data_IF_755954332943
#
_entry.id   IF_755954332943
#
_cell.length_a   1.000
_cell.length_b   1.000
_cell.length_c   1.000
_cell.angle_alpha   90.00
_cell.angle_beta   90.00
_cell.angle_gamma   90.00
#
_symmetry.space_group_name_H-M   'P 1'
#
loop_
_entity.id
_entity.type
_entity.pdbx_description
1 polymer ?
#
# COMPACT_ATOMS: atom_id res chain seq x y z
N UNK A 1 -22.75 -30.84 -15.98
CA UNK A 1 -21.27 -30.00 -14.35
C UNK A 1 -21.81 -28.41 -14.43
N UNK A 2 -23.28 -27.79 -13.97
CA UNK A 2 -23.88 -26.94 -13.87
C UNK A 2 -23.03 -25.75 -12.37
N UNK A 3 -22.46 -25.42 -12.42
CA UNK A 3 -22.34 -24.36 -11.53
C UNK A 3 -23.02 -23.13 -11.54
N UNK A 4 -23.83 -23.43 -10.62
CA UNK A 4 -24.20 -22.16 -9.87
C UNK A 4 -23.71 -20.85 -9.92
N UNK A 5 -24.43 -20.47 -11.30
CA UNK A 5 -24.18 -18.73 -11.92
C UNK A 5 -24.84 -17.89 -11.17
N UNK A 6 -25.71 -18.48 -10.27
CA UNK A 6 -26.34 -16.83 -9.72
C UNK A 6 -25.40 -16.78 -8.15
N UNK A 7 -24.97 -17.75 -7.52
CA UNK A 7 -24.38 -17.58 -6.49
C UNK A 7 -22.76 -16.95 -6.83
N UNK A 8 -22.48 -17.09 -7.63
CA UNK A 8 -21.16 -16.69 -8.02
C UNK A 8 -21.15 -15.56 -8.48
N UNK A 9 -22.51 -14.72 -9.36
CA UNK A 9 -22.95 -13.35 -9.48
C UNK A 9 -23.15 -12.95 -8.03
N UNK A 10 -24.07 -12.82 -7.11
CA UNK A 10 -24.50 -12.34 -6.17
C UNK A 10 -23.09 -12.00 -5.45
N UNK A 11 -21.92 -13.39 -5.00
CA UNK A 11 -20.86 -13.22 -4.53
C UNK A 11 -19.75 -11.82 -5.07
N UNK A 12 -19.59 -11.98 -6.27
CA UNK A 12 -18.74 -10.86 -6.96
C UNK A 12 -19.83 -9.78 -6.70
N UNK A 13 -20.81 -9.26 -6.65
CA UNK A 13 -21.35 -8.33 -6.45
C UNK A 13 -21.29 -7.67 -5.15
N UNK A 14 -21.30 -8.98 -3.96
CA UNK A 14 -20.52 -7.96 -2.75
C UNK A 14 -19.84 -7.59 -2.41
N UNK A 15 -18.64 -8.70 -3.16
CA UNK A 15 -17.16 -8.18 -2.98
C UNK A 15 -17.16 -6.40 -3.67
N UNK A 16 -17.42 -6.10 -4.76
CA UNK A 16 -17.64 -5.10 -5.58
C UNK A 16 -18.08 -4.18 -4.57
N UNK A 17 -19.57 -4.09 -3.68
CA UNK A 17 -19.89 -3.36 -2.38
C UNK A 17 -19.26 -2.98 -1.80
N UNK A 18 -18.35 -4.16 -1.29
CA UNK A 18 -17.26 -4.09 -0.20
C UNK A 18 -16.14 -3.12 -0.58
N UNK A 19 -15.45 -3.78 -1.78
CA UNK A 19 -14.47 -2.66 -2.19
C UNK A 19 -14.95 -1.11 -2.31
N UNK A 20 -16.02 -0.84 -3.12
CA UNK A 20 -16.43 0.58 -2.91
C UNK A 20 -17.02 1.22 -1.36
N UNK A 21 -17.09 0.28 -0.66
CA UNK A 21 -17.10 0.89 0.94
C UNK A 21 -15.63 1.14 1.52
N UNK A 22 -14.95 0.38 1.31
CA UNK A 22 -14.10 0.45 1.71
C UNK A 22 -13.08 1.60 1.13
N UNK A 23 -12.70 1.99 -0.39
CA UNK A 23 -12.33 3.42 -1.06
C UNK A 23 -12.81 4.00 -0.61
N UNK A 24 -14.22 4.11 -0.06
CA UNK A 24 -14.87 5.26 0.32
C UNK A 24 -14.22 5.68 1.94
N UNK A 25 -14.09 4.97 2.64
CA UNK A 25 -13.78 5.09 4.21
C UNK A 25 -11.80 5.36 3.96
N UNK A 26 -11.38 4.96 3.09
CA UNK A 26 -9.70 5.68 3.02
C UNK A 26 -9.57 6.81 3.03
N UNK A 27 -10.76 7.71 2.72
CA UNK A 27 -10.72 9.03 2.18
C UNK A 27 -11.04 9.31 3.70
N UNK A 28 -11.20 9.29 4.81
CA UNK A 28 -11.53 9.85 5.61
C UNK A 28 -11.07 9.96 6.62
N UNK A 29 -10.63 11.63 7.17
CA UNK A 29 -10.19 12.11 8.36
C UNK A 29 -9.95 11.12 9.36
N UNK A 30 -11.04 10.45 9.33
CA UNK A 30 -10.74 10.28 11.30
C UNK A 30 -9.98 8.91 11.10
N UNK A 31 -8.91 8.73 11.60
CA UNK A 31 -8.13 7.79 11.86
C UNK A 31 -8.36 6.18 11.68
N UNK A 32 -9.16 6.29 12.92
CA UNK A 32 -9.64 4.28 13.03
C UNK A 32 -10.54 4.22 12.05
N UNK A 33 -11.36 4.81 11.28
CA UNK A 33 -12.13 4.72 10.09
C UNK A 33 -11.39 3.90 9.20
N UNK A 34 -10.33 4.99 8.55
CA UNK A 34 -9.31 4.77 8.02
C UNK A 34 -8.72 3.66 7.95
N UNK A 35 -7.89 3.45 8.62
CA UNK A 35 -7.41 1.94 9.17
C UNK A 35 -8.09 0.89 9.20
N UNK A 36 -9.11 1.01 9.66
CA UNK A 36 -9.77 -0.36 9.44
C UNK A 36 -10.46 -0.55 8.25
N UNK A 37 -10.39 0.01 6.91
CA UNK A 37 -10.55 0.24 5.53
C UNK A 37 -9.34 -0.16 4.91
N UNK A 38 -7.75 0.41 5.46
CA UNK A 38 -6.76 -0.41 4.95
C UNK A 38 -6.74 -2.07 5.19
N UNK A 39 -6.75 -2.34 6.72
CA UNK A 39 -7.02 -3.68 7.07
C UNK A 39 -8.20 -4.59 6.28
N UNK A 40 -9.02 -4.32 5.94
CA UNK A 40 -10.19 -4.77 5.36
C UNK A 40 -9.84 -4.88 3.67
N UNK A 41 -8.69 -4.17 3.06
CA UNK A 41 -8.48 -4.63 2.18
C UNK A 41 -7.35 -5.03 2.26
N UNK A 42 -6.45 -4.89 2.89
CA UNK A 42 -5.74 -6.42 3.04
C UNK A 42 -6.28 -7.17 3.20
N UNK A 43 -7.02 -8.13 4.11
CA UNK A 43 -7.85 -8.90 4.10
C UNK A 43 -8.38 -9.82 2.90
N UNK A 44 -8.64 -8.71 1.96
CA UNK A 44 -9.59 -8.91 0.64
C UNK A 44 -8.34 -9.45 -0.21
N UNK A 45 -7.10 -8.46 -0.34
CA UNK A 45 -5.77 -8.79 -0.95
C UNK A 45 -5.33 -10.03 -0.83
N UNK A 46 -5.38 -10.67 0.24
CA UNK A 46 -5.10 -11.84 0.68
C UNK A 46 -6.16 -12.84 -0.17
N UNK A 47 -7.35 -12.91 -0.16
CA UNK A 47 -8.33 -14.00 -1.01
C UNK A 47 -8.19 -13.95 -2.63
N UNK A 48 -7.46 -14.56 -3.38
CA UNK A 48 -7.58 -14.92 -4.53
C UNK A 48 -9.35 -15.28 -5.21
N UNK A 49 -9.66 -16.14 -4.51
CA UNK A 49 -11.02 -16.44 -3.97
C UNK A 49 -12.21 -15.51 -4.60
N UNK A 50 -12.13 -14.73 -4.09
CA UNK A 50 -12.48 -13.60 -3.55
C UNK A 50 -12.25 -11.88 -4.34
N UNK A 51 -11.49 -12.36 -5.04
CA UNK A 51 -10.59 -10.67 -5.26
C UNK A 51 -9.16 -10.97 -6.03
N UNK A 52 -9.49 -11.51 -7.39
CA UNK A 52 -8.64 -11.72 -8.38
C UNK A 52 -7.62 -11.05 -8.53
N UNK A 53 -6.19 -11.47 -9.20
CA UNK A 53 -5.06 -10.48 -9.15
C UNK A 53 -5.75 -9.15 -10.61
N UNK A 54 -6.87 -9.74 -11.67
CA UNK A 54 -7.08 -8.59 -12.34
C UNK A 54 -7.76 -7.50 -11.89
N UNK A 55 -8.78 -7.78 -11.07
CA UNK A 55 -9.50 -6.70 -10.24
C UNK A 55 -9.10 -6.12 -9.28
N UNK A 56 -7.86 -6.76 -8.75
CA UNK A 56 -7.06 -5.78 -7.55
C UNK A 56 -6.23 -4.95 -8.15
N UNK A 57 -5.28 -5.10 -9.83
CA UNK A 57 -4.41 -4.44 -10.25
C UNK A 57 -5.37 -3.77 -10.66
N UNK A 58 -7.16 -3.75 -11.25
CA UNK A 58 -7.55 -2.41 -11.50
C UNK A 58 -7.54 -1.41 -10.37
N UNK A 59 -8.13 -2.20 -9.45
CA UNK A 59 -8.42 -1.23 -7.98
C UNK A 59 -6.85 -0.41 -7.78
N UNK A 60 -5.68 -0.92 -7.55
CA UNK A 60 -4.23 -0.23 -7.67
C UNK A 60 -4.04 0.68 -8.56
N UNK A 61 -4.26 0.00 -10.01
CA UNK A 61 -4.25 1.14 -10.92
C UNK A 61 -5.14 2.89 -10.34
N UNK A 62 -6.47 2.31 -10.42
CA UNK A 62 -7.34 4.08 -9.88
C UNK A 62 -6.97 4.26 -8.85
N UNK A 63 -6.00 3.74 -7.62
CA UNK A 63 -5.63 4.37 -6.66
C UNK A 63 -4.51 5.25 -6.79
N UNK A 64 -3.35 4.89 -7.64
CA UNK A 64 -1.85 5.31 -8.34
C UNK A 64 -3.09 6.55 -8.86
N UNK A 65 -3.84 6.53 -10.03
CA UNK A 65 -4.04 7.46 -10.41
C UNK A 65 -4.89 8.68 -9.60
N UNK A 66 -5.57 8.43 -8.71
CA UNK A 66 -6.07 9.14 -7.41
C UNK A 66 -5.45 9.69 -7.00
N UNK A 67 -4.29 9.73 -6.56
CA UNK A 67 -2.99 9.91 -5.88
C UNK A 67 -2.61 10.92 -6.31
N UNK A 68 -2.55 11.18 -8.25
CA UNK A 68 -1.65 11.89 -8.83
C UNK A 68 -3.20 13.06 -9.30
N UNK A 69 -4.21 12.63 -8.73
CA UNK A 69 -5.09 13.51 -9.36
C UNK A 69 -5.21 14.79 -8.34
N UNK A 70 -5.25 15.96 -8.75
CA UNK A 70 -5.53 17.50 -8.60
C UNK A 70 -7.14 17.55 -7.16
N UNK A 71 -8.25 16.74 -7.61
CA UNK A 71 -9.40 16.46 -7.67
C UNK A 71 -9.74 17.29 -6.43
N UNK A 72 -9.22 17.78 -5.34
CA UNK A 72 -9.56 18.42 -3.99
C UNK A 72 -9.61 17.09 -2.49
N UNK A 73 -10.11 15.88 -2.99
CA UNK A 73 -10.01 14.95 -2.34
C UNK A 73 -8.69 14.65 -1.41
N UNK A 74 -8.07 14.59 -0.40
CA UNK A 74 -6.97 14.12 0.48
C UNK A 74 -7.34 12.53 0.41
N UNK A 75 -6.80 12.04 -0.44
CA UNK A 75 -6.60 10.45 -0.19
C UNK A 75 -5.96 9.83 1.17
N UNK A 76 -5.98 10.37 2.06
CA UNK A 76 -5.56 9.73 3.52
C UNK A 76 -5.25 8.61 3.59
N UNK A 77 -5.63 7.50 3.17
CA UNK A 77 -5.43 5.83 3.48
C UNK A 77 -4.96 5.29 2.01
N UNK A 78 -4.98 5.75 1.34
CA UNK A 78 -4.87 4.94 -0.07
C UNK A 78 -3.09 4.66 -0.34
N UNK A 79 -2.13 5.50 -0.24
CA UNK A 79 -1.10 4.76 0.37
C UNK A 79 -0.68 3.91 0.80
N UNK A 80 -1.16 3.69 2.23
CA UNK A 80 -0.67 2.97 3.26
C UNK A 80 -2.06 1.24 2.79
N UNK A 81 -3.13 1.70 1.82
CA UNK A 81 -3.83 1.03 1.25
C UNK A 81 -3.08 -0.02 0.08
N UNK A 82 -2.56 0.67 -0.77
CA UNK A 82 -1.60 0.29 -1.68
C UNK A 82 -0.58 -0.60 -0.99
N UNK A 83 0.49 -0.37 0.29
CA UNK A 83 1.35 -0.97 0.73
C UNK A 83 0.69 -2.25 1.10
N UNK A 84 -0.56 -2.37 1.80
CA UNK A 84 -0.57 -3.20 2.68
C UNK A 84 -1.22 -4.66 1.64
N UNK A 85 -2.18 -4.21 0.09
CA UNK A 85 -2.52 -5.17 -1.03
C UNK A 85 -0.90 -5.44 -1.58
N UNK A 86 -0.10 -5.11 -1.46
CA UNK A 86 1.53 -5.07 -2.19
C UNK A 86 2.30 -6.45 -1.23
N UNK A 87 1.76 -6.14 0.26
CA UNK A 87 2.11 -7.09 1.04
C UNK A 87 1.73 -8.46 0.96
N UNK A 88 -0.31 -8.59 0.83
CA UNK A 88 -0.40 -9.79 1.03
C UNK A 88 -0.33 -10.39 -0.85
N UNK A 89 -0.25 -9.36 -1.57
CA UNK A 89 0.02 -9.91 -3.00
C UNK A 89 1.21 -9.71 -3.64
N UNK A 90 2.48 -10.34 -3.23
CA UNK A 90 3.57 -10.44 -3.93
C UNK A 90 3.54 -10.46 -5.78
N UNK A 91 2.58 -11.35 -6.13
CA UNK A 91 2.72 -11.59 -7.57
C UNK A 91 2.78 -9.78 -8.31
N UNK A 92 1.52 -8.62 -7.63
CA UNK A 92 1.66 -7.76 -8.03
C UNK A 92 2.57 -6.49 -8.17
N UNK A 93 3.91 -7.11 -7.19
CA UNK A 93 5.21 -6.02 -6.62
C UNK A 93 5.95 -5.40 -8.14
N UNK A 94 6.08 -6.06 -8.89
CA UNK A 94 6.74 -5.74 -10.19
C UNK A 94 5.94 -4.85 -10.64
N UNK A 95 4.76 -4.92 -10.92
CA UNK A 95 3.90 -3.81 -11.53
C UNK A 95 3.81 -2.68 -10.54
N UNK A 96 3.91 -2.18 -9.39
CA UNK A 96 3.05 -1.38 -8.61
C UNK A 96 4.73 -0.90 -7.44
N UNK A 97 5.60 -1.70 -7.50
CA UNK A 97 6.25 -1.18 -6.14
C UNK A 97 7.07 0.13 -6.37
N UNK A 98 7.58 -0.48 -7.91
CA UNK A 98 8.16 0.81 -8.70
C UNK A 98 7.36 1.88 -8.04
N UNK A 99 5.95 2.46 -8.48
CA UNK A 99 5.64 3.43 -8.74
C UNK A 99 5.14 4.10 -7.16
N UNK A 100 5.16 3.17 -6.27
CA UNK A 100 4.98 3.26 -4.35
C UNK A 100 6.30 4.27 -4.40
N UNK A 101 7.39 3.28 -4.51
CA UNK A 101 8.83 3.81 -4.36
C UNK A 101 8.86 5.39 -4.94
N UNK A 102 8.65 5.41 -6.30
CA UNK A 102 8.82 6.79 -6.17
C UNK A 102 8.40 7.49 -5.83
N UNK A 103 6.84 7.74 -4.91
CA UNK A 103 6.21 8.17 -4.45
C UNK A 103 7.23 9.03 -3.09
N UNK A 104 7.96 8.44 -2.58
CA UNK A 104 9.06 8.43 -1.43
C UNK A 104 10.19 10.07 -1.96
N UNK A 105 10.01 10.37 -3.26
CA UNK A 105 11.41 11.43 -3.69
C UNK A 105 10.95 12.11 -4.59
N UNK A 106 9.42 11.92 -5.49
CA UNK A 106 8.83 12.85 -5.95
C UNK A 106 8.15 14.00 -4.97
N UNK A 107 8.85 15.07 -4.86
CA UNK A 107 8.89 16.37 -3.69
C UNK A 107 7.31 17.13 -4.78
N UNK A 108 6.43 16.58 -5.60
CA UNK A 108 5.23 17.40 -6.10
C UNK A 108 4.10 16.66 -5.36
N UNK A 109 4.38 15.72 -4.56
CA UNK A 109 3.12 15.39 -4.10
C UNK A 109 3.37 15.44 -2.37
N UNK A 110 3.92 16.04 -2.09
CA UNK A 110 4.75 16.48 -0.67
C UNK A 110 3.74 17.66 -0.29
N UNK A 111 2.47 17.95 -0.50
CA UNK A 111 1.61 18.92 0.22
C UNK A 111 0.84 18.62 0.98
N UNK A 112 0.84 17.47 1.80
CA UNK A 112 0.47 17.16 2.71
C UNK A 112 1.37 15.99 3.38
N UNK A 113 2.02 16.64 4.99
CA UNK A 113 2.68 15.29 6.16
C UNK A 113 1.93 14.00 5.94
N UNK A 114 0.69 14.23 5.87
CA UNK A 114 -0.18 12.81 5.95
C UNK A 114 -0.03 11.96 4.67
N UNK A 115 -0.22 11.96 3.57
CA UNK A 115 0.14 11.63 2.56
C UNK A 115 1.94 10.98 2.52
N UNK A 116 3.03 11.52 2.77
CA UNK A 116 4.19 11.25 3.10
C UNK A 116 4.07 10.08 4.06
N UNK A 117 3.91 10.62 4.99
CA UNK A 117 3.64 9.11 6.17
C UNK A 117 2.99 7.54 5.90
N UNK A 118 1.84 8.45 5.17
CA UNK A 118 1.48 6.90 4.58
C UNK A 118 2.45 6.17 3.56
N UNK A 119 2.96 7.18 2.65
CA UNK A 119 4.11 6.76 1.97
C UNK A 119 5.18 5.42 2.11
N UNK A 120 5.58 6.51 3.44
CA UNK A 120 6.73 5.67 4.54
C UNK A 120 6.02 4.70 4.94
N UNK A 121 4.97 4.55 5.86
CA UNK A 121 4.08 3.37 6.34
C UNK A 121 4.45 2.04 5.13
N UNK A 122 3.76 2.12 4.10
CA UNK A 122 2.99 1.48 2.64
C UNK A 122 4.77 0.93 2.69
N UNK A 123 6.02 1.72 2.61
CA UNK A 123 6.81 1.33 2.14
C UNK A 123 7.96 0.16 2.69
N UNK A 124 7.31 0.42 4.41
CA UNK A 124 7.71 -0.43 5.36
C UNK A 124 7.22 -2.19 5.64
N UNK A 125 5.85 -1.61 5.02
CA UNK A 125 4.98 -2.52 5.64
C UNK A 125 5.03 -3.89 4.06
N UNK A 126 5.45 -3.41 2.70
CA UNK A 126 5.94 -4.26 1.78
C UNK A 126 7.44 -4.47 2.24
N UNK A 127 8.01 -4.05 2.78
CA UNK A 127 9.32 -4.55 3.73
C UNK A 127 10.40 -4.72 2.66
N UNK A 128 10.95 -6.06 2.71
CA UNK A 128 12.08 -5.91 2.00
C UNK A 128 12.25 -6.31 0.55
N UNK A 129 11.68 -6.21 0.02
CA UNK A 129 11.08 -6.03 -1.62
C UNK A 129 11.70 -4.41 -1.81
N UNK A 130 11.42 -3.73 -1.03
CA UNK A 130 11.86 -2.09 -1.45
C UNK A 130 13.19 -2.20 -1.68
N UNK A 131 13.82 -2.80 -0.89
CA UNK A 131 15.51 -2.28 -1.13
C UNK A 131 15.78 -2.75 -2.45
N UNK A 132 15.81 -4.22 -2.94
CA UNK A 132 15.44 -4.87 -4.31
C UNK A 132 14.61 -3.96 -5.19
N UNK A 133 14.11 -3.41 -5.26
CA UNK A 133 13.03 -2.79 -6.44
C UNK A 133 13.86 -1.50 -6.31
N UNK A 134 13.91 -0.57 -5.49
CA UNK A 134 14.56 0.48 -5.48
C UNK A 134 15.23 1.29 -4.24
N UNK A 135 16.70 1.16 -5.27
CA UNK A 135 17.59 1.75 -4.03
C UNK A 135 17.20 3.41 -3.24
N UNK A 136 17.26 4.22 -4.31
CA UNK A 136 16.62 5.52 -4.29
C UNK A 136 15.65 5.83 -3.02
N UNK A 137 14.86 4.89 -3.16
CA UNK A 137 13.41 4.93 -2.23
C UNK A 137 13.93 4.42 -1.00
N UNK A 138 14.89 3.80 -0.67
CA UNK A 138 15.54 3.51 0.72
C UNK A 138 16.88 4.64 0.92
N UNK A 139 17.13 5.35 0.26
CA UNK A 139 17.95 6.70 0.32
C UNK A 139 17.31 7.68 0.85
N UNK A 140 15.50 8.47 0.37
CA UNK A 140 14.86 8.99 0.39
C UNK A 140 14.43 8.93 2.26
N UNK A 141 13.76 7.68 2.51
CA UNK A 141 13.55 7.15 3.78
C UNK A 141 15.05 7.18 4.69
N UNK A 142 16.09 7.15 4.40
CA UNK A 142 17.12 7.62 5.29
C UNK A 142 17.41 9.19 5.89
N UNK A 143 16.83 9.61 4.64
CA UNK A 143 17.08 11.29 4.44
C UNK A 143 16.23 11.60 5.16
N UNK A 144 14.48 11.41 4.97
CA UNK A 144 13.77 11.89 6.22
C UNK A 144 13.96 10.86 7.53
N UNK A 145 14.21 10.13 7.99
CA UNK A 145 14.74 9.56 8.77
C UNK A 145 16.11 10.27 10.05
N UNK A 146 16.82 11.08 8.95
CA UNK A 146 17.47 11.66 9.53
C UNK A 146 17.01 13.08 9.66
N UNK A 147 16.03 13.95 8.88
CA UNK A 147 16.37 15.36 8.82
C UNK A 147 14.78 15.52 8.45
N UNK A 148 13.87 14.86 8.47
CA UNK A 148 12.83 15.13 8.10
C UNK A 148 12.04 16.09 9.38
N UNK A 149 11.81 17.05 9.17
CA UNK A 149 11.20 18.53 10.53
C UNK A 149 10.12 17.88 11.43
N UNK A 150 9.39 16.97 10.53
CA UNK A 150 8.03 16.63 11.55
C UNK A 150 8.55 15.14 12.38
N UNK A 151 8.70 14.94 13.46
CA UNK A 151 9.11 13.71 14.14
C UNK A 151 8.08 12.41 13.74
N UNK A 152 6.89 12.74 13.32
CA UNK A 152 6.17 11.71 13.26
C UNK A 152 6.69 10.65 11.58
N UNK A 153 6.99 11.63 10.74
CA UNK A 153 7.49 11.45 9.22
C UNK A 153 9.21 10.78 9.65
N UNK A 154 9.75 11.10 10.61
CA UNK A 154 11.26 10.79 10.89
C UNK A 154 11.01 9.25 11.66
N UNK A 155 9.89 9.38 12.77
CA UNK A 155 10.14 7.99 13.60
C UNK A 155 9.84 6.78 12.71
N UNK A 156 8.68 7.05 11.59
CA UNK A 156 8.26 6.32 10.68
C UNK A 156 8.97 5.77 9.70
N UNK A 157 10.11 6.59 9.51
CA UNK A 157 11.13 6.22 8.15
C UNK A 157 12.11 5.43 8.95
N UNK A 158 12.17 5.36 10.50
CA UNK A 158 13.17 4.77 10.96
C UNK A 158 12.54 3.27 10.99
N UNK A 159 11.22 3.29 11.52
CA UNK A 159 10.69 2.18 11.42
C UNK A 159 10.65 0.93 10.07
N UNK A 160 10.04 2.06 9.14
CA UNK A 160 10.08 1.60 7.60
C UNK A 160 11.72 0.93 7.47
N UNK A 161 12.32 1.54 7.59
CA UNK A 161 13.97 1.06 7.31
C UNK A 161 14.07 -0.11 7.99
N UNK A 162 13.83 -0.27 8.98
CA UNK A 162 13.98 -1.52 10.02
C UNK A 162 13.01 -2.61 9.34
N UNK A 163 12.31 -2.52 8.91
CA UNK A 163 11.36 -3.76 8.15
C UNK A 163 11.74 -4.36 6.92
N UNK A 164 12.88 -2.97 6.28
CA UNK A 164 13.14 -3.45 4.74
C UNK A 164 14.58 -4.21 5.23
N UNK A 165 15.05 -3.98 6.24
CA UNK A 165 16.04 -4.33 6.95
C UNK A 165 16.29 -6.04 7.34
N UNK A 166 15.14 -6.49 8.31
CA UNK A 166 14.62 -7.65 8.44
C UNK A 166 14.02 -8.39 7.48
N UNK A 167 13.30 -8.08 6.75
CA UNK A 167 13.24 -9.09 5.48
C UNK A 167 14.49 -9.69 4.82
N UNK A 168 15.50 -8.94 4.62
CA UNK A 168 16.72 -9.09 4.18
C UNK A 168 17.41 -10.35 4.59
N UNK A 169 17.63 -10.65 5.81
CA UNK A 169 18.22 -11.34 6.58
C UNK A 169 17.94 -12.63 6.92
N UNK A 170 16.47 -12.88 6.72
CA UNK A 170 15.96 -14.13 6.67
C UNK A 170 16.06 -15.12 5.12
N UNK A 171 17.22 -14.68 4.29
CA UNK A 171 17.95 -15.44 3.31
C UNK A 171 18.92 -16.22 3.03
N UNK A 172 20.06 -15.64 4.72
CA UNK A 172 21.49 -15.46 4.37
C UNK A 172 21.97 -16.40 5.71
N UNK A 173 20.98 -17.50 5.67
CA UNK A 173 21.38 -17.82 7.06
C UNK A 173 20.66 -19.59 7.25
N UNK A 174 21.18 -20.54 6.88
CA UNK A 174 21.08 -22.18 7.31
C UNK A 174 21.13 -22.76 5.64
N UNK A 175 22.41 -22.75 5.45
CA UNK A 175 23.12 -24.15 4.40
C UNK A 175 24.24 -24.57 5.03
N UNK A 176 24.25 -25.05 6.05
CA UNK A 176 25.61 -25.73 6.92
C UNK A 176 25.87 -27.12 7.48
#
# INVERSE_FOLDING_TARGET
MGLDKPSELAASARVARQLRLITASLYSAEADKKWEAVRALGELAARPDLLDDGRLRELLRRYFWSLNSESGAVPFGLPEAIGEALAQRPALQPEFLPLLCSLAYQGEMSQTGAILCGVIWALGRVGSAVAGCDPDAVTALRNLAANAPETQARQLARWALEQIEKGGQATCGQAG
#
